data_IF_722930496806
#
_entry.id   IF_722930496806
#
_cell.length_a   1.000
_cell.length_b   1.000
_cell.length_c   1.000
_cell.angle_alpha   90.00
_cell.angle_beta   90.00
_cell.angle_gamma   90.00
#
_symmetry.space_group_name_H-M   'P 1'
#
loop_
_entity.id
_entity.type
_entity.pdbx_description
1 polymer ?
#
# COMPACT_ATOMS: atom_id res chain seq x y z
N UNK A 1 4.74 3.19 23.86
CA UNK A 1 4.94 4.10 22.53
C UNK A 1 4.10 4.90 22.90
N UNK A 2 3.57 6.25 22.44
CA UNK A 2 2.51 7.00 22.36
C UNK A 2 1.57 7.53 21.01
N UNK A 3 0.47 7.40 20.94
CA UNK A 3 0.00 7.93 19.88
C UNK A 3 0.37 9.00 19.25
N UNK A 4 0.32 9.45 18.11
CA UNK A 4 1.09 10.84 17.42
C UNK A 4 0.08 11.64 17.80
N UNK A 5 0.51 12.58 17.70
CA UNK A 5 -0.62 14.50 18.06
C UNK A 5 -0.35 14.87 16.80
N UNK A 6 -1.43 15.73 16.50
CA UNK A 6 -1.25 16.44 15.43
C UNK A 6 -0.19 17.50 15.24
N UNK A 7 0.23 18.12 16.54
CA UNK A 7 1.33 18.99 16.71
C UNK A 7 2.44 18.41 16.63
N UNK A 8 2.96 16.77 17.19
CA UNK A 8 4.00 15.80 16.42
C UNK A 8 4.31 15.38 15.37
N UNK A 9 3.09 15.43 14.40
CA UNK A 9 3.55 14.84 13.22
C UNK A 9 3.42 16.20 12.21
N UNK A 10 3.56 17.59 12.54
CA UNK A 10 3.39 18.93 11.70
C UNK A 10 4.90 18.78 11.41
N UNK A 11 5.40 19.05 10.08
CA UNK A 11 6.40 19.29 9.18
C UNK A 11 6.03 19.37 8.06
N UNK A 12 6.91 20.14 6.67
CA UNK A 12 6.63 20.32 5.94
C UNK A 12 6.83 21.94 5.40
N UNK A 13 6.56 22.18 4.13
CA UNK A 13 6.93 23.48 3.66
C UNK A 13 5.76 24.23 4.32
N UNK A 14 5.97 25.50 4.66
CA UNK A 14 5.24 26.18 5.11
C UNK A 14 4.10 26.90 4.03
N UNK A 15 3.78 26.13 3.31
CA UNK A 15 2.37 26.74 2.18
C UNK A 15 1.61 25.38 2.18
N UNK A 16 2.12 24.24 3.06
CA UNK A 16 1.29 22.66 3.35
C UNK A 16 0.91 22.53 4.27
N UNK A 17 0.04 22.49 4.95
CA UNK A 17 -0.54 21.74 6.37
C UNK A 17 -0.46 20.54 6.44
N UNK A 18 0.47 19.43 6.51
CA UNK A 18 -0.51 17.92 6.65
C UNK A 18 -0.63 17.66 8.15
N UNK A 19 -2.17 17.36 7.77
CA UNK A 19 -2.98 16.73 8.53
C UNK A 19 -2.65 15.67 8.88
N UNK A 20 -2.99 15.41 10.78
CA UNK A 20 -3.38 14.17 11.21
C UNK A 20 -4.72 13.54 11.48
N UNK A 21 -5.09 12.70 11.20
CA UNK A 21 -6.39 12.48 11.00
C UNK A 21 -6.37 11.02 11.97
N UNK A 22 -7.93 10.91 12.75
CA UNK A 22 -7.36 9.52 13.80
C UNK A 22 -8.89 9.55 14.22
N UNK A 23 -8.80 8.02 13.50
CA UNK A 23 -10.03 7.12 14.06
C UNK A 23 -10.29 6.23 15.10
N UNK A 24 -11.32 6.50 15.37
CA UNK A 24 -10.96 5.16 16.56
C UNK A 24 -12.60 4.51 16.31
N UNK A 25 -12.80 3.26 16.91
CA UNK A 25 -13.47 2.19 17.11
C UNK A 25 -14.16 2.02 18.84
N UNK A 26 -14.96 2.06 19.33
CA UNK A 26 -15.51 1.16 20.80
C UNK A 26 -15.02 0.20 21.42
N UNK A 27 -14.42 -0.42 20.83
CA UNK A 27 -13.36 -1.59 20.92
C UNK A 27 -11.78 -1.08 21.13
N UNK A 28 -11.77 0.02 20.94
CA UNK A 28 -10.21 0.59 21.62
C UNK A 28 -9.40 0.54 20.18
N UNK A 29 -9.78 0.02 18.87
CA UNK A 29 -8.47 0.38 18.19
C UNK A 29 -8.72 1.74 17.36
N UNK A 30 -7.33 2.33 16.98
CA UNK A 30 -6.98 4.03 16.98
C UNK A 30 -6.45 3.24 15.14
N UNK A 31 -6.59 3.86 14.34
CA UNK A 31 -5.97 4.09 12.97
C UNK A 31 -5.75 5.62 12.86
N UNK A 32 -4.93 5.74 12.24
CA UNK A 32 -3.83 7.23 12.01
C UNK A 32 -3.87 7.17 10.50
N UNK A 33 -4.04 8.67 9.76
CA UNK A 33 -3.86 9.22 8.63
C UNK A 33 -3.67 10.11 8.31
N UNK A 34 -2.85 10.57 7.52
CA UNK A 34 -2.37 12.05 6.92
C UNK A 34 -3.06 12.08 5.57
N UNK A 35 -2.71 13.57 5.36
CA UNK A 35 -3.53 13.71 4.09
C UNK A 35 -2.20 13.99 2.69
N UNK A 36 -1.05 14.14 3.19
CA UNK A 36 -0.02 13.87 2.61
C UNK A 36 0.30 12.16 1.81
N UNK A 37 -0.38 12.02 0.72
CA UNK A 37 -0.54 10.68 -0.22
C UNK A 37 -1.70 9.82 0.62
N UNK A 38 -2.82 10.31 0.81
CA UNK A 38 -3.87 9.79 1.67
C UNK A 38 -3.19 8.29 2.42
N UNK A 39 -2.02 8.56 3.27
CA UNK A 39 -1.69 7.95 4.00
C UNK A 39 -2.05 7.03 5.38
N UNK A 40 -2.19 5.59 5.29
CA UNK A 40 -2.28 5.38 6.77
C UNK A 40 -1.26 5.25 7.09
N UNK A 41 -0.57 5.74 8.35
CA UNK A 41 0.23 6.26 9.28
C UNK A 41 0.45 5.14 10.28
N UNK A 42 -0.76 4.75 11.13
CA UNK A 42 -0.42 3.68 12.09
C UNK A 42 -1.71 2.84 11.98
N UNK A 43 -1.21 1.99 12.81
CA UNK A 43 -2.92 1.10 13.38
C UNK A 43 -2.31 0.37 14.52
N UNK A 44 -3.19 0.76 15.75
CA UNK A 44 -3.51 0.66 17.06
C UNK A 44 -3.97 -0.51 17.40
N UNK A 45 -3.70 -1.69 17.60
CA UNK A 45 -4.47 -3.02 18.36
C UNK A 45 -4.08 -3.28 19.10
N UNK A 46 -4.90 -4.18 20.26
CA UNK A 46 -4.71 -4.90 21.36
C UNK A 46 -4.34 -6.10 21.23
N UNK A 47 -3.46 -5.83 22.20
CA UNK A 47 -2.52 -7.50 22.56
C UNK A 47 -3.29 -8.19 23.11
N UNK A 48 -3.07 -9.83 23.22
CA UNK A 48 -3.88 -10.94 23.78
C UNK A 48 -4.08 -10.02 25.51
N UNK A 49 -3.11 -9.06 25.87
CA UNK A 49 -2.99 -8.67 27.23
C UNK A 49 -4.13 -7.08 27.45
N UNK A 50 -3.87 -6.74 26.36
CA UNK A 50 -4.86 -5.66 26.04
C UNK A 50 -4.03 -4.29 25.75
N UNK A 51 -2.70 -4.98 25.89
CA UNK A 51 -1.70 -3.57 25.36
C UNK A 51 -1.97 -3.03 24.13
N UNK A 52 -2.09 -1.93 23.80
CA UNK A 52 -1.79 -1.01 22.50
C UNK A 52 -0.32 -1.36 21.69
N UNK A 53 -0.46 -1.72 20.67
CA UNK A 53 0.89 -1.66 19.65
C UNK A 53 0.75 -1.60 18.32
N UNK A 54 1.30 -0.52 17.43
CA UNK A 54 1.39 0.12 16.52
C UNK A 54 1.39 -1.67 15.40
N UNK A 55 0.91 -2.08 14.31
CA UNK A 55 1.15 -2.56 13.61
C UNK A 55 1.32 -2.74 12.15
N UNK A 56 1.22 -0.78 11.88
CA UNK A 56 1.57 -0.44 10.63
C UNK A 56 3.35 0.29 10.51
N UNK A 57 3.84 -0.28 9.79
CA UNK A 57 5.40 0.70 9.62
C UNK A 57 5.19 2.04 8.84
N UNK A 58 5.19 2.94 9.98
CA UNK A 58 5.40 4.22 8.97
C UNK A 58 6.39 5.15 10.25
N UNK A 59 6.44 6.65 9.70
CA UNK A 59 7.10 7.51 10.71
C UNK A 59 6.47 8.47 11.33
N UNK A 60 7.01 9.53 12.65
CA UNK A 60 6.19 9.96 13.37
C UNK A 60 5.91 11.70 12.85
N UNK A 61 6.91 11.88 11.70
CA UNK A 61 6.66 13.25 10.94
C UNK A 61 6.40 13.05 9.79
N UNK A 62 6.36 14.56 9.07
CA UNK A 62 5.95 14.52 7.50
C UNK A 62 7.39 14.26 7.02
N UNK A 63 8.47 14.49 7.47
CA UNK A 63 10.07 14.66 7.39
C UNK A 63 10.06 13.46 7.40
N UNK A 64 10.46 12.88 7.97
CA UNK A 64 10.22 11.31 7.66
C UNK A 64 10.37 10.66 6.60
N UNK A 65 8.98 10.98 6.55
CA UNK A 65 8.38 10.10 5.36
C UNK A 65 9.15 11.01 3.71
N UNK A 66 9.11 12.28 3.92
CA UNK A 66 10.06 13.03 2.69
C UNK A 66 11.35 12.56 2.35
N UNK A 67 12.22 11.82 3.75
CA UNK A 67 13.32 11.54 3.91
C UNK A 67 13.40 10.31 3.64
N UNK A 68 12.30 9.29 3.76
CA UNK A 68 12.24 8.05 4.01
C UNK A 68 12.67 7.36 2.26
N UNK A 69 14.16 6.37 2.22
CA UNK A 69 14.49 5.98 0.87
C UNK A 69 13.78 5.07 0.34
N UNK A 70 12.50 4.06 1.05
CA UNK A 70 10.87 4.18 0.44
C UNK A 70 10.07 4.93 0.77
N UNK A 71 9.72 5.73 -0.43
CA UNK A 71 8.79 6.49 -0.06
C UNK A 71 7.05 6.18 -0.13
N UNK A 72 6.78 4.73 -0.29
CA UNK A 72 5.37 4.54 -0.35
C UNK A 72 4.72 4.36 1.15
N UNK A 73 5.32 3.61 1.75
CA UNK A 73 5.02 3.46 3.64
C UNK A 73 3.34 3.79 3.56
N UNK A 74 2.45 3.12 3.78
CA UNK A 74 0.67 3.56 4.07
C UNK A 74 0.52 4.44 3.05
N UNK A 75 1.35 4.73 2.26
CA UNK A 75 0.45 5.71 0.75
C UNK A 75 -0.63 5.13 0.28
N UNK A 76 -1.45 6.41 -0.68
CA UNK A 76 -2.26 5.40 -1.78
C UNK A 76 -1.41 5.88 -3.32
N UNK A 77 -1.26 4.43 -3.62
CA UNK A 77 -0.37 4.61 -5.44
C UNK A 77 -1.30 4.32 -6.00
N UNK A 78 -0.79 5.28 -6.95
CA UNK A 78 -1.95 5.51 -8.58
C UNK A 78 -1.26 6.74 -8.85
N UNK A 79 -1.72 6.90 -10.83
CA UNK A 79 -2.37 5.94 -11.05
C UNK A 79 -2.53 4.29 -11.15
N UNK A 80 -1.06 4.01 -11.21
CA UNK A 80 -1.19 2.52 -11.43
C UNK A 80 0.12 2.20 -10.45
N UNK A 81 -0.02 1.30 -9.70
CA UNK A 81 0.44 0.15 -8.65
C UNK A 81 1.09 -0.84 -9.69
N UNK A 82 2.44 -0.93 -9.01
CA UNK A 82 3.48 -1.67 -9.75
C UNK A 82 3.80 -0.90 -11.35
N UNK A 83 4.79 -2.04 -11.86
CA UNK A 83 6.02 -1.09 -12.95
C UNK A 83 5.16 -1.51 -14.11
N UNK A 84 5.24 -0.21 -15.27
CA UNK A 84 4.81 -0.39 -16.49
C UNK A 84 6.58 -0.21 -17.31
N UNK A 85 6.97 -1.29 -17.83
CA UNK A 85 7.47 -1.30 -19.14
C UNK A 85 8.20 -0.22 -19.60
N UNK A 86 9.66 -0.11 -19.99
CA UNK A 86 9.64 1.04 -21.15
C UNK A 86 9.15 2.51 -20.73
N UNK A 87 8.75 2.82 -19.01
CA UNK A 87 7.78 3.92 -19.35
C UNK A 87 6.52 4.26 -20.07
N UNK A 88 6.13 3.47 -20.83
CA UNK A 88 5.36 3.52 -22.16
C UNK A 88 3.90 2.22 -21.87
N UNK A 89 2.90 3.79 -22.59
CA UNK A 89 1.37 2.58 -22.53
C UNK A 89 1.14 2.61 -23.62
N UNK A 90 0.14 1.61 -24.56
CA UNK A 90 -0.87 2.10 -25.53
C UNK A 90 -2.34 2.21 -24.92
N UNK A 91 -2.86 2.77 -25.78
CA UNK A 91 -4.48 3.31 -26.03
C UNK A 91 -4.65 3.07 -27.24
N UNK A 92 -6.00 2.00 -27.68
CA UNK A 92 -5.36 1.95 -28.73
C UNK A 92 -4.48 1.95 -29.78
N UNK A 93 -4.41 2.98 -30.96
CA UNK A 93 -3.15 3.35 -31.79
C UNK A 93 -2.32 4.22 -30.86
N UNK A 94 -2.52 5.05 -29.97
CA UNK A 94 -2.03 6.09 -29.60
C UNK A 94 -1.10 5.32 -28.49
N UNK A 95 0.46 5.79 -28.18
CA UNK A 95 1.30 5.72 -27.45
C UNK A 95 1.50 7.15 -26.41
N UNK A 96 1.66 6.63 -24.99
CA UNK A 96 1.55 7.16 -23.41
C UNK A 96 2.85 7.31 -23.57
N UNK A 97 4.28 8.32 -23.46
CA UNK A 97 4.93 8.24 -22.74
C UNK A 97 5.23 8.60 -21.20
N UNK A 98 5.92 7.80 -19.93
CA UNK A 98 5.37 7.89 -18.66
C UNK A 98 6.47 8.63 -17.73
N UNK A 99 7.00 8.84 -17.18
CA UNK A 99 7.96 9.40 -15.93
C UNK A 99 8.79 8.38 -15.81
N UNK A 100 10.11 7.94 -16.54
CA UNK A 100 10.81 6.85 -15.86
C UNK A 100 11.38 7.09 -14.37
N UNK A 101 10.75 6.52 -13.40
CA UNK A 101 11.07 6.63 -11.71
C UNK A 101 11.62 5.36 -11.00
N UNK A 102 11.80 4.43 -12.13
CA UNK A 102 12.12 2.89 -10.94
C UNK A 102 13.76 2.76 -11.05
N UNK A 103 13.82 3.39 -9.87
CA UNK A 103 15.74 2.85 -9.87
C UNK A 103 15.89 1.25 -9.64
N UNK A 104 15.42 0.52 -9.83
CA UNK A 104 15.84 -1.09 -9.38
C UNK A 104 16.28 -1.52 -10.97
N UNK A 105 16.20 -0.78 -12.08
CA UNK A 105 17.04 -0.90 -12.76
C UNK A 105 17.94 -0.03 -13.63
N UNK A 106 18.71 -0.38 -14.28
CA UNK A 106 19.86 0.15 -14.63
C UNK A 106 20.37 0.19 -15.80
N UNK A 107 19.78 0.75 -16.63
CA UNK A 107 19.71 2.49 -16.67
C UNK A 107 17.97 2.72 -16.07
N UNK A 108 18.00 3.65 -15.26
CA UNK A 108 16.17 3.88 -15.09
C UNK A 108 15.55 3.67 -16.31
N UNK A 109 15.05 2.89 -16.38
CA UNK A 109 13.73 3.68 -17.71
C UNK A 109 12.16 3.17 -17.76
N UNK A 110 12.10 2.07 -16.66
CA UNK A 110 10.37 1.87 -16.33
C UNK A 110 9.90 3.22 -15.09
N UNK A 111 8.01 2.65 -15.33
CA UNK A 111 8.26 3.63 -14.54
C UNK A 111 7.06 2.65 -13.53
N UNK A 112 6.97 3.12 -12.60
CA UNK A 112 6.55 2.47 -10.46
C UNK A 112 5.85 3.78 -10.22
N UNK A 113 4.25 3.26 -9.81
CA UNK A 113 3.75 3.48 -8.59
C UNK A 113 2.58 4.76 -8.58
N UNK A 114 2.68 4.81 -10.72
CA UNK A 114 2.20 6.33 -11.09
C UNK A 114 3.19 7.30 -11.41
N UNK A 115 4.34 7.51 -10.93
CA UNK A 115 5.63 8.20 -11.27
C UNK A 115 6.08 8.83 -9.87
N UNK A 116 7.06 10.35 -10.60
CA UNK A 116 7.63 11.00 -9.14
C UNK A 116 6.57 11.63 -8.05
N UNK A 117 5.92 12.83 -9.11
CA UNK A 117 4.97 13.08 -8.51
C UNK A 117 3.01 12.68 -8.79
N UNK A 118 3.18 11.39 -8.25
CA UNK A 118 2.32 11.05 -8.02
C UNK A 118 1.41 11.07 -7.05
N UNK A 119 -0.06 10.08 -6.57
CA UNK A 119 -0.99 10.00 -5.73
C UNK A 119 0.18 9.96 -4.00
N UNK A 120 1.20 9.13 -3.94
CA UNK A 120 1.69 9.20 -2.89
C UNK A 120 2.74 10.50 -1.99
N UNK A 121 2.76 11.32 -3.11
CA UNK A 121 3.61 12.57 -3.34
C UNK A 121 3.07 13.89 -3.30
N UNK A 122 1.52 13.71 -2.99
CA UNK A 122 1.07 15.07 -2.72
C UNK A 122 -0.15 14.86 -1.73
N UNK A 123 -0.44 16.40 -1.16
CA UNK A 123 -1.91 16.50 -0.52
C UNK A 123 -3.05 16.59 -1.18
N UNK A 124 -3.77 15.68 -0.20
CA UNK A 124 -4.95 15.21 -0.85
C UNK A 124 -6.23 16.63 -0.25
N UNK A 125 -7.27 16.70 -0.64
CA UNK A 125 -8.58 17.32 0.11
C UNK A 125 -8.91 16.12 1.43
N UNK A 126 -8.79 16.17 2.24
CA UNK A 126 -9.82 15.22 3.60
C UNK A 126 -11.02 15.68 4.09
N UNK A 127 -12.19 14.90 4.55
CA UNK A 127 -13.17 15.25 5.36
C UNK A 127 -13.12 13.89 5.97
N UNK A 128 -13.81 14.16 7.31
CA UNK A 128 -14.30 13.20 8.38
C UNK A 128 -15.54 13.56 8.48
N UNK A 129 -15.94 12.17 9.19
CA UNK A 129 -17.39 11.98 9.40
C UNK A 129 -17.94 10.73 9.66
N UNK A 130 -19.02 10.76 9.95
CA UNK A 130 -19.63 9.45 10.95
C UNK A 130 -20.64 8.94 9.99
N UNK A 131 -20.17 7.83 9.54
CA UNK A 131 -21.03 6.81 8.56
C UNK A 131 -22.44 6.80 9.18
N UNK A 132 -23.50 6.29 8.47
CA UNK A 132 -24.83 5.54 8.60
C UNK A 132 -24.85 4.81 9.71
N UNK A 133 -23.72 3.74 9.49
CA UNK A 133 -23.79 2.65 10.60
C UNK A 133 -23.07 3.31 12.08
N UNK A 134 -22.50 4.70 12.09
CA UNK A 134 -22.24 5.27 13.62
C UNK A 134 -20.87 4.99 13.56
N UNK A 135 -19.89 4.22 12.08
CA UNK A 135 -18.53 4.32 12.66
C UNK A 135 -17.55 5.91 11.81
N UNK A 136 -16.47 6.07 12.78
CA UNK A 136 -15.48 6.84 12.20
C UNK A 136 -15.14 6.80 10.62
N UNK A 137 -14.60 7.54 9.95
CA UNK A 137 -14.61 7.64 8.35
C UNK A 137 -13.91 9.01 8.15
N UNK A 138 -12.66 8.64 6.84
CA UNK A 138 -11.82 10.01 6.75
C UNK A 138 -12.44 9.50 5.18
N UNK A 139 -12.78 10.71 4.28
CA UNK A 139 -12.49 10.69 2.79
C UNK A 139 -11.67 11.30 2.15
N UNK A 140 -10.53 10.59 1.67
CA UNK A 140 -9.86 12.28 0.53
C UNK A 140 -10.26 11.79 -0.83
N UNK A 141 -9.59 12.80 -1.27
CA UNK A 141 -10.21 13.09 -2.52
C UNK A 141 -8.69 14.11 -3.21
N UNK A 142 -8.59 13.92 -4.45
CA UNK A 142 -7.72 14.36 -5.68
C UNK A 142 -8.34 14.59 -6.48
N UNK A 143 -7.95 15.28 -7.76
CA UNK A 143 -7.60 15.52 -8.90
C UNK A 143 -6.23 14.96 -9.89
N UNK A 144 -6.10 14.39 -10.39
CA UNK A 144 -5.11 13.82 -11.47
C UNK A 144 -5.16 14.57 -12.50
N UNK A 145 -4.68 15.62 -12.97
CA UNK A 145 -4.82 16.70 -14.33
C UNK A 145 -4.64 15.27 -15.31
N UNK A 146 -5.29 16.08 -16.77
CA UNK A 146 -4.74 15.38 -18.16
C UNK A 146 -3.11 15.29 -18.11
N UNK A 147 -2.18 14.54 -18.69
CA UNK A 147 -1.12 14.63 -19.11
C UNK A 147 0.02 14.82 -17.82
N UNK A 148 -0.37 14.24 -16.72
CA UNK A 148 0.21 14.47 -14.91
C UNK A 148 1.07 13.04 -15.48
N UNK A 149 2.44 13.08 -15.00
CA UNK A 149 3.30 11.78 -14.98
C UNK A 149 3.31 11.06 -16.13
N UNK A 150 2.17 11.83 -17.40
CA UNK A 150 1.43 11.43 -18.97
C UNK A 150 0.61 10.73 -19.51
N UNK A 151 0.07 10.09 -17.86
CA UNK A 151 -0.89 9.74 -18.16
C UNK A 151 -2.27 10.36 -19.15
N UNK A 152 -3.03 10.27 -19.70
CA UNK A 152 -4.39 10.94 -20.53
C UNK A 152 -5.58 11.70 -19.67
N UNK A 153 -6.14 12.27 -20.00
CA UNK A 153 -7.50 12.58 -19.06
C UNK A 153 -7.64 12.94 -17.68
N UNK A 154 -8.24 13.56 -17.25
CA UNK A 154 -8.33 14.41 -15.69
C UNK A 154 -9.17 13.04 -14.69
N UNK A 155 -8.15 12.59 -14.04
CA UNK A 155 -9.30 11.40 -12.86
C UNK A 155 -9.02 11.82 -11.90
N UNK A 156 -10.35 12.00 -11.38
CA UNK A 156 -11.14 11.94 -9.86
C UNK A 156 -11.14 11.07 -9.16
N UNK A 157 -10.40 11.25 -8.21
CA UNK A 157 -9.99 10.00 -7.59
C UNK A 157 -10.57 10.72 -6.22
N UNK A 158 -11.55 9.43 -5.10
CA UNK A 158 -11.77 9.39 -4.04
C UNK A 158 -11.63 7.91 -3.11
N UNK A 159 -10.80 8.28 -1.87
CA UNK A 159 -10.20 7.12 -1.11
C UNK A 159 -11.00 7.47 0.44
N UNK A 160 -11.88 6.40 0.92
CA UNK A 160 -12.43 6.16 1.69
C UNK A 160 -12.16 4.99 3.04
N UNK A 161 -11.39 5.75 4.08
CA UNK A 161 -11.52 4.78 5.50
C UNK A 161 -12.64 4.54 6.30
N UNK A 162 -12.76 3.67 7.04
CA UNK A 162 -13.98 3.25 7.76
C UNK A 162 -13.28 2.67 8.94
N UNK A 163 -13.35 2.80 9.79
CA UNK A 163 -12.89 2.16 10.88
C UNK A 163 -14.46 1.51 11.67
N UNK A 164 -14.62 0.03 11.24
CA UNK A 164 -15.54 -0.49 11.80
C UNK A 164 -16.08 -1.09 13.03
N UNK A 165 -16.88 -1.17 13.81
CA UNK A 165 -17.17 -1.78 15.14
C UNK A 165 -17.10 -3.17 15.38
N UNK A 166 -16.64 -4.36 14.10
CA UNK A 166 -16.46 -5.70 14.02
C UNK A 166 -14.64 -5.25 14.26
N UNK A 167 -14.12 -4.29 14.18
CA UNK A 167 -12.98 -4.30 14.07
C UNK A 167 -12.23 -4.26 12.83
N UNK A 168 -12.57 -4.19 11.86
CA UNK A 168 -11.97 -3.96 10.49
C UNK A 168 -11.92 -3.14 10.27
N UNK A 169 -10.60 -2.49 9.16
CA UNK A 169 -10.09 -1.15 8.58
C UNK A 169 -10.86 -1.07 7.29
N UNK A 170 -11.87 -0.54 6.81
CA UNK A 170 -12.22 -0.53 5.18
C UNK A 170 -11.50 0.27 4.61
N UNK A 171 -11.42 -0.09 3.50
CA UNK A 171 -10.62 0.98 2.38
C UNK A 171 -11.67 0.96 1.56
N UNK A 172 -12.25 1.95 0.81
CA UNK A 172 -12.85 2.27 -0.64
C UNK A 172 -12.31 2.71 -1.41
N UNK A 173 -12.23 2.69 -2.59
CA UNK A 173 -11.50 3.69 -3.84
C UNK A 173 -12.65 3.76 -5.28
N UNK A 174 -12.68 5.08 -4.90
CA UNK A 174 -13.24 5.44 -6.43
C UNK A 174 -13.05 6.43 -7.43
N UNK A 175 -12.86 6.08 -8.95
CA UNK A 175 -12.46 6.60 -9.68
C UNK A 175 -13.03 6.79 -10.50
N UNK A 176 -13.03 7.96 -11.13
CA UNK A 176 -13.84 8.87 -12.49
C UNK A 176 -12.90 9.86 -13.14
N UNK A 177 -13.52 9.33 -14.74
CA UNK A 177 -12.18 10.00 -15.67
C UNK A 177 -12.96 10.24 -17.08
N UNK A 178 -12.72 11.76 -17.75
CA UNK A 178 -12.76 12.41 -19.05
C UNK A 178 -12.25 11.67 -20.05
N UNK A 179 -11.80 10.42 -20.25
CA UNK A 179 -10.81 10.27 -21.18
C UNK A 179 -10.01 8.71 -20.84
N UNK A 180 -10.12 7.67 -21.58
CA UNK A 180 -9.50 6.50 -20.94
C UNK A 180 -8.49 6.75 -20.45
N UNK A 181 -7.67 6.09 -19.25
CA UNK A 181 -6.59 5.95 -18.96
C UNK A 181 -6.73 4.65 -18.18
N UNK A 182 -5.50 4.22 -17.88
CA UNK A 182 -5.40 3.14 -16.84
C UNK A 182 -5.73 3.30 -15.22
N UNK A 183 -6.15 2.76 -14.66
CA UNK A 183 -6.41 3.01 -13.20
C UNK A 183 -6.19 1.17 -12.83
N UNK A 184 -5.33 1.46 -11.63
CA UNK A 184 -4.84 0.00 -10.46
C UNK A 184 -4.43 1.23 -9.00
N UNK A 185 -5.72 1.20 -8.20
CA UNK A 185 -5.29 1.91 -7.15
C UNK A 185 -4.66 0.69 -6.40
N UNK A 186 -3.88 1.09 -4.63
CA UNK A 186 -3.69 0.25 -3.92
C UNK A 186 -3.08 1.43 -2.82
N UNK A 187 -3.42 0.62 -1.80
CA UNK A 187 -2.79 1.25 -0.43
C UNK A 187 -1.32 0.66 0.16
N UNK A 188 -0.34 0.96 0.32
CA UNK A 188 0.84 0.52 0.37
C UNK A 188 1.43 0.28 1.85
N UNK A 189 0.28 -0.09 2.56
CA UNK A 189 1.24 -0.29 3.69
C UNK A 189 1.73 -1.61 4.28
N UNK A 190 3.01 -1.37 5.39
CA UNK A 190 3.81 -2.71 5.57
C UNK A 190 3.01 -2.63 7.00
N UNK A 191 3.06 -4.28 7.37
CA UNK A 191 2.26 -4.75 8.03
C UNK A 191 3.88 -5.34 9.05
N UNK A 192 3.73 -4.75 10.48
CA UNK A 192 4.21 -6.00 11.52
C UNK A 192 3.47 -5.99 12.63
N UNK A 193 3.17 -7.17 12.69
CA UNK A 193 2.40 -7.25 13.92
C UNK A 193 3.42 -7.87 15.57
N UNK A 194 4.60 -7.72 15.42
CA UNK A 194 5.33 -8.00 16.72
C UNK A 194 5.56 -6.38 17.24
N UNK A 195 5.14 -6.00 18.51
CA UNK A 195 4.94 -4.76 18.78
C UNK A 195 6.49 -4.16 18.93
N UNK A 196 5.98 -2.89 18.50
CA UNK A 196 7.49 -1.88 18.51
C UNK A 196 8.30 -1.98 19.91
N UNK A 197 7.32 -1.95 21.10
CA UNK A 197 7.69 -2.41 21.96
C UNK A 197 8.97 -3.22 22.50
N UNK A 198 9.27 -4.35 21.85
CA UNK A 198 10.24 -4.91 21.98
C UNK A 198 12.01 -4.47 21.15
N UNK A 199 13.15 -4.91 21.62
CA UNK A 199 14.19 -4.39 21.81
C UNK A 199 14.37 -3.96 20.35
N UNK A 200 15.50 -2.31 20.35
CA UNK A 200 15.59 -2.82 18.73
C UNK A 200 16.86 -3.51 17.93
N UNK A 201 16.20 -4.18 16.80
CA UNK A 201 16.65 -5.27 16.56
C UNK A 201 16.36 -6.86 16.59
N UNK A 202 15.63 -6.90 17.73
CA UNK A 202 14.81 -8.03 17.18
C UNK A 202 13.60 -8.36 16.88
N UNK A 203 12.92 -6.94 15.90
CA UNK A 203 11.75 -6.87 15.46
C UNK A 203 11.70 -7.43 14.00
N UNK A 204 11.62 -8.90 13.68
CA UNK A 204 11.72 -9.69 13.27
C UNK A 204 10.06 -10.10 12.39
N UNK A 205 10.00 -9.62 10.92
CA UNK A 205 8.88 -10.14 10.44
C UNK A 205 9.01 -11.81 10.44
N UNK A 206 10.32 -12.58 9.84
CA UNK A 206 10.35 -13.55 9.41
C UNK A 206 9.55 -14.95 10.27
N UNK A 207 9.16 -14.19 11.99
CA UNK A 207 8.56 -15.32 12.28
C UNK A 207 6.78 -15.29 12.50
N UNK A 208 6.23 -14.18 11.43
CA UNK A 208 4.97 -13.89 11.43
C UNK A 208 4.71 -15.74 10.50
N UNK A 209 3.37 -15.93 10.84
CA UNK A 209 2.56 -16.78 10.01
C UNK A 209 1.59 -16.38 9.27
N UNK A 210 2.14 -16.71 8.03
CA UNK A 210 1.37 -16.00 6.63
C UNK A 210 0.41 -17.46 6.29
N UNK A 211 -0.77 -16.79 5.90
CA UNK A 211 -1.72 -17.84 4.55
C UNK A 211 -2.09 -16.55 3.77
N UNK A 212 -1.68 -17.31 2.80
CA UNK A 212 -2.60 -16.80 0.84
C UNK A 212 -3.45 -17.43 0.17
N UNK A 213 -4.47 -17.16 0.20
CA UNK A 213 -5.35 -17.49 -1.06
C UNK A 213 -4.95 -17.41 -2.14
N UNK A 214 -4.05 -18.19 -2.63
CA UNK A 214 -3.53 -17.81 -3.77
C UNK A 214 -2.56 -19.21 -4.31
N UNK A 215 -2.83 -19.42 -5.22
CA UNK A 215 -2.37 -20.84 -5.79
C UNK A 215 -1.29 -20.85 -6.98
N UNK A 216 -0.85 -19.17 -7.35
CA UNK A 216 -0.20 -18.92 -8.52
C UNK A 216 0.54 -17.34 -7.91
N UNK A 217 1.55 -16.82 -8.49
CA UNK A 217 2.34 -15.57 -8.26
C UNK A 217 2.42 -15.22 -9.61
N UNK A 218 2.68 -13.95 -10.12
CA UNK A 218 2.52 -13.36 -11.18
C UNK A 218 4.02 -13.34 -11.36
N UNK A 219 4.59 -13.93 -12.58
CA UNK A 219 6.07 -14.03 -12.97
C UNK A 219 6.16 -12.86 -13.09
N UNK A 220 8.19 -12.56 -12.75
CA UNK A 220 8.71 -11.18 -13.38
C UNK A 220 10.11 -11.39 -13.67
N UNK A 221 10.51 -10.61 -14.65
CA UNK A 221 11.36 -10.36 -15.03
C UNK A 221 12.65 -9.94 -14.76
N UNK A 222 13.95 -9.83 -14.68
CA UNK A 222 15.27 -9.54 -13.65
C UNK A 222 14.76 -7.67 -13.60
N UNK A 223 14.24 -6.89 -13.93
CA UNK A 223 13.32 -6.11 -13.45
C UNK A 223 12.57 -5.82 -13.10
N UNK A 224 11.89 -6.97 -12.89
CA UNK A 224 10.58 -6.68 -12.07
C UNK A 224 9.18 -6.53 -12.55
N UNK A 225 9.29 -6.70 -14.12
CA UNK A 225 8.46 -6.39 -14.87
C UNK A 225 7.45 -7.54 -14.68
N UNK A 226 6.27 -8.12 -14.85
CA UNK A 226 5.67 -8.98 -14.75
C UNK A 226 5.11 -9.45 -16.55
N UNK A 227 6.20 -10.74 -16.51
CA UNK A 227 5.99 -11.31 -18.14
C UNK A 227 4.47 -11.55 -18.67
N UNK A 228 3.32 -11.40 -17.84
CA UNK A 228 2.03 -11.67 -18.21
C UNK A 228 2.09 -13.52 -18.34
N UNK A 229 2.83 -14.44 -17.57
CA UNK A 229 3.10 -15.83 -16.94
C UNK A 229 2.49 -15.88 -15.33
N UNK A 230 1.73 -16.93 -14.93
CA UNK A 230 1.17 -17.46 -13.54
C UNK A 230 2.35 -18.48 -13.20
N UNK A 231 2.66 -18.36 -12.46
CA UNK A 231 3.61 -19.66 -12.03
C UNK A 231 2.94 -19.98 -10.78
N UNK A 232 2.43 -21.44 -10.82
CA UNK A 232 2.06 -22.28 -9.86
C UNK A 232 3.17 -22.08 -8.23
N UNK A 233 2.48 -21.93 -7.18
CA UNK A 233 2.97 -22.25 -6.32
C UNK A 233 3.36 -23.63 -5.31
N UNK A 234 2.46 -24.77 -5.71
CA UNK A 234 2.95 -25.97 -5.84
C UNK A 234 3.99 -26.29 -5.45
N UNK A 235 4.47 -27.34 -4.83
CA UNK A 235 5.72 -27.89 -4.15
C UNK A 235 6.85 -26.71 -3.96
N UNK A 236 6.55 -25.74 -4.10
CA UNK A 236 7.68 -24.24 -3.94
C UNK A 236 7.86 -24.01 -2.47
N UNK A 237 8.80 -22.75 -2.04
CA UNK A 237 8.80 -22.23 -1.22
C UNK A 237 7.74 -20.77 -1.12
N UNK A 238 6.91 -20.82 -2.43
CA UNK A 238 6.18 -19.67 -2.20
C UNK A 238 4.69 -20.02 -1.91
N UNK A 239 4.45 -21.80 -1.84
CA UNK A 239 3.33 -21.92 -0.87
C UNK A 239 3.16 -21.88 0.02
N UNK A 240 1.78 -20.30 0.05
CA UNK A 240 1.64 -20.36 1.52
C UNK A 240 -0.12 -20.38 1.98
N UNK A 241 -0.73 -21.12 0.83
CA UNK A 241 -2.16 -21.96 1.19
C UNK A 241 -2.06 -22.14 2.49
N UNK A 242 -1.46 -22.96 3.14
CA UNK A 242 -1.38 -23.56 4.55
C UNK A 242 -0.31 -22.79 5.17
N UNK A 243 -0.73 -22.49 6.40
CA UNK A 243 0.24 -21.38 7.71
C UNK A 243 1.05 -21.92 7.72
N UNK A 244 2.59 -21.21 7.44
CA UNK A 244 3.98 -21.36 7.64
C UNK A 244 4.57 -19.79 8.19
N UNK A 245 5.31 -20.14 8.51
CA UNK A 245 6.45 -18.87 9.10
C UNK A 245 6.93 -18.15 7.44
N UNK A 246 7.39 -17.00 7.61
CA UNK A 246 7.96 -16.13 6.38
C UNK A 246 9.49 -16.71 6.52
N UNK A 247 10.22 -16.96 7.20
CA UNK A 247 11.05 -17.80 7.19
C UNK A 247 11.58 -18.65 6.89
N UNK A 248 10.66 -19.82 7.06
CA UNK A 248 10.67 -20.91 6.01
C UNK A 248 11.01 -21.04 4.90
N UNK A 249 10.58 -19.90 4.20
CA UNK A 249 10.69 -19.70 2.64
C UNK A 249 11.58 -18.60 2.45
N UNK A 250 12.37 -18.53 3.05
CA UNK A 250 13.60 -17.32 2.33
C UNK A 250 14.50 -18.20 2.36
N UNK A 251 14.93 -19.25 3.21
CA UNK A 251 16.23 -20.23 3.27
C UNK A 251 16.52 -20.89 1.82
N UNK A 252 15.73 -20.97 1.06
CA UNK A 252 16.07 -21.89 -0.13
C UNK A 252 16.39 -20.80 -1.24
N UNK A 253 16.98 -21.44 -2.32
CA UNK A 253 17.10 -20.45 -3.72
C UNK A 253 15.80 -20.79 -4.29
N UNK A 254 15.11 -19.98 -4.47
CA UNK A 254 14.35 -19.61 -5.82
C UNK A 254 14.03 -18.60 -6.44
N UNK A 255 14.16 -18.83 -7.91
CA UNK A 255 14.86 -17.34 -8.82
C UNK A 255 14.11 -15.95 -8.64
N UNK A 256 12.64 -16.10 -8.20
CA UNK A 256 11.41 -14.77 -8.36
C UNK A 256 12.21 -14.48 -7.07
N UNK A 257 12.30 -15.01 -5.49
CA UNK A 257 12.98 -14.39 -4.55
C UNK A 257 14.08 -13.80 -4.51
N UNK A 258 15.18 -14.21 -5.36
CA UNK A 258 16.24 -13.78 -6.01
C UNK A 258 16.51 -12.39 -6.83
N UNK A 259 15.57 -12.30 -7.51
CA UNK A 259 15.00 -11.18 -8.38
C UNK A 259 14.68 -9.67 -7.62
N UNK A 260 13.36 -10.34 -6.67
CA UNK A 260 12.94 -9.50 -6.10
C UNK A 260 13.94 -8.87 -4.50
N UNK A 261 15.08 -9.99 -4.22
CA UNK A 261 16.05 -9.68 -2.79
C UNK A 261 14.97 -9.80 -1.70
N UNK A 262 14.41 -10.73 -1.94
CA UNK A 262 13.19 -10.99 -1.06
C UNK A 262 11.81 -11.51 -1.24
N UNK A 263 10.60 -11.04 -0.93
CA UNK A 263 8.62 -11.44 -1.25
C UNK A 263 8.37 -10.21 -1.79
N UNK A 264 9.80 -9.33 -2.57
CA UNK A 264 9.00 -8.24 -3.81
C UNK A 264 7.72 -9.24 -4.66
N UNK A 265 6.47 -10.06 -4.50
CA UNK A 265 5.92 -10.65 -5.23
C UNK A 265 4.64 -10.27 -5.11
N UNK A 266 3.58 -10.22 -6.46
CA UNK A 266 2.33 -10.27 -6.67
C UNK A 266 2.00 -11.90 -6.47
N UNK A 267 0.65 -12.13 -5.30
CA UNK A 267 0.05 -13.35 -5.67
C UNK A 267 -0.81 -13.08 -6.51
N UNK A 268 -1.50 -13.98 -7.45
CA UNK A 268 -2.97 -13.98 -8.32
C UNK A 268 -3.74 -15.01 -6.70
N UNK A 269 -4.94 -14.08 -6.18
CA UNK A 269 -6.07 -14.33 -5.51
C UNK A 269 -7.14 -15.83 -6.39
N UNK A 270 -6.85 -16.62 -5.94
CA UNK A 270 -8.19 -18.09 -6.17
C UNK A 270 -9.03 -17.57 -6.52
N UNK A 271 -10.12 -16.61 -5.83
CA UNK A 271 -11.34 -16.80 -5.86
C UNK A 271 -11.03 -15.01 -5.84
N UNK A 272 -12.36 -14.39 -6.55
CA UNK A 272 -12.72 -13.28 -6.31
C UNK A 272 -13.82 -13.36 -6.44
N UNK A 273 -14.95 -13.02 -5.52
CA UNK A 273 -16.66 -12.63 -5.88
C UNK A 273 -16.57 -11.42 -6.74
N UNK A 274 -17.45 -11.47 -7.88
CA UNK A 274 -17.90 -10.41 -8.33
C UNK A 274 -18.90 -9.30 -7.62
N UNK A 275 -17.97 -8.25 -7.25
CA UNK A 275 -18.46 -7.05 -6.06
C UNK A 275 -18.38 -7.16 -4.48
N UNK A 276 -17.54 -8.28 -4.41
CA UNK A 276 -17.91 -9.03 -3.12
C UNK A 276 -16.32 -8.77 -2.40
N UNK A 277 -16.21 -8.97 -1.35
CA UNK A 277 -14.49 -9.16 -0.47
C UNK A 277 -14.33 -10.42 -0.55
N UNK A 278 -13.17 -11.11 -0.74
CA UNK A 278 -13.06 -12.44 -1.33
C UNK A 278 -11.66 -12.38 0.40
N UNK A 279 -11.41 -13.51 0.90
CA UNK A 279 -10.53 -14.07 1.78
C UNK A 279 -9.16 -13.57 0.99
N UNK A 280 -8.15 -12.80 1.48
CA UNK A 280 -7.07 -12.69 0.40
C UNK A 280 -6.15 -13.35 1.18
N UNK A 281 -5.73 -13.02 2.50
CA UNK A 281 -4.26 -13.17 3.48
C UNK A 281 -5.08 -13.48 4.85
N UNK A 282 -4.31 -14.37 5.84
CA UNK A 282 -3.85 -13.72 7.36
C UNK A 282 -2.43 -14.05 7.96
N UNK A 283 -2.20 -12.74 8.45
CA UNK A 283 -0.75 -12.69 9.00
C UNK A 283 -1.50 -13.08 10.79
N UNK A 284 -0.52 -13.24 11.36
CA UNK A 284 -0.58 -13.79 12.64
C UNK A 284 0.84 -14.48 13.73
#
# INVERSE_FOLDING_TARGET
MKLLSASTFSGGSPTSSAELITLRNRNGLVAQFTNYGARWVSMWTPDRNGNLSDVILGFDTIDGYLKAGERYHGAIVGRVCGRISNARFKIGKREYPLASNDAYGTPVRNHLHGGINAFHNCYWKSHTYITPLGEEAVEFTNISQNGEEGYPGNLHVKVTYSLREDNALRMECEATTDRPTPVNLTNHAFFNLQSSSLIPGEMNVLSHLLVLNASAIIACDSELIPTGQLLPVDDTLLDFRVSRTIASSLMREHSQIQKGKGFSLAYALDEAEEGGLSFAARLS
#
